data_IF_077957383778
#
_entry.id   IF_077957383778
#
_cell.length_a   1.000
_cell.length_b   1.000
_cell.length_c   1.000
_cell.angle_alpha   90.00
_cell.angle_beta   90.00
_cell.angle_gamma   90.00
#
_symmetry.space_group_name_H-M   'P 1'
#
loop_
_entity.id
_entity.type
_entity.pdbx_description
1 polymer ?
#
# COMPACT_ATOMS: atom_id res chain seq x y z
N UNK A 1 15.72 -24.18 15.58
CA UNK A 1 15.88 -23.11 15.36
C UNK A 1 14.12 -23.04 15.09
N UNK A 2 13.42 -23.16 16.46
CA UNK A 2 11.89 -22.96 16.24
C UNK A 2 11.42 -22.10 17.51
N UNK A 3 12.05 -20.77 17.28
CA UNK A 3 11.71 -19.82 18.44
C UNK A 3 11.01 -18.99 18.19
N UNK A 4 9.10 -19.67 18.42
CA UNK A 4 8.06 -19.10 18.19
C UNK A 4 7.01 -20.32 18.06
N UNK A 5 5.90 -20.10 17.92
CA UNK A 5 4.56 -20.74 18.00
C UNK A 5 4.39 -21.68 16.44
N UNK A 6 5.52 -21.72 15.98
CA UNK A 6 5.65 -22.54 14.09
C UNK A 6 5.39 -21.22 13.14
N UNK A 7 4.94 -22.41 12.09
CA UNK A 7 5.57 -21.25 10.79
C UNK A 7 4.07 -20.58 10.52
N UNK A 8 4.20 -19.42 10.21
CA UNK A 8 2.42 -18.87 9.82
C UNK A 8 2.65 -19.03 8.38
N UNK A 9 1.52 -19.54 7.72
CA UNK A 9 1.19 -19.63 6.43
C UNK A 9 0.93 -17.95 5.71
N UNK A 10 1.40 -17.84 4.60
CA UNK A 10 0.68 -16.81 4.12
C UNK A 10 -1.17 -16.73 3.62
N UNK A 11 -1.14 -15.76 3.59
CA UNK A 11 -2.70 -15.42 3.35
C UNK A 11 -3.14 -14.05 3.44
N UNK A 12 -3.90 -13.49 2.66
CA UNK A 12 -4.68 -11.91 2.92
C UNK A 12 -4.44 -11.73 4.31
N UNK A 13 -5.50 -12.77 5.13
CA UNK A 13 -5.54 -12.20 6.69
C UNK A 13 -4.45 -12.15 7.58
N UNK A 14 -3.24 -12.83 7.31
CA UNK A 14 -1.59 -12.72 7.64
C UNK A 14 -0.83 -12.17 7.32
N UNK A 15 -1.07 -11.59 6.05
CA UNK A 15 -0.12 -10.44 5.72
C UNK A 15 -0.87 -9.27 6.43
N UNK A 16 -2.51 -8.99 6.08
CA UNK A 16 -2.85 -7.85 6.17
C UNK A 16 -2.70 -7.73 8.04
N UNK A 17 -2.85 -8.64 9.13
CA UNK A 17 -2.55 -8.27 10.35
C UNK A 17 -0.90 -8.56 10.83
N UNK A 18 -0.30 -8.81 9.50
CA UNK A 18 1.32 -8.50 10.50
C UNK A 18 2.00 -10.03 10.99
N UNK A 19 1.01 -11.19 10.72
CA UNK A 19 1.47 -11.93 11.66
C UNK A 19 2.50 -13.22 10.81
N UNK A 20 2.68 -12.61 9.56
CA UNK A 20 2.82 -13.77 8.54
C UNK A 20 4.43 -12.71 8.74
N UNK A 21 5.64 -13.65 9.28
CA UNK A 21 6.85 -12.83 9.68
C UNK A 21 7.66 -11.88 8.67
N UNK A 22 7.04 -11.85 6.88
CA UNK A 22 8.20 -11.66 6.01
C UNK A 22 6.77 -10.48 5.57
N UNK A 23 5.70 -10.37 5.59
CA UNK A 23 4.96 -9.03 5.35
C UNK A 23 5.66 -7.94 5.50
N UNK A 24 5.16 -7.30 4.40
CA UNK A 24 5.91 -5.64 4.50
C UNK A 24 4.73 -4.60 3.78
N UNK A 25 4.80 -3.58 4.33
CA UNK A 25 4.37 -2.51 3.22
C UNK A 25 5.07 -1.89 2.46
N UNK A 26 4.12 -1.55 1.00
CA UNK A 26 4.89 -1.10 0.04
C UNK A 26 4.62 0.39 0.26
N UNK A 27 5.34 1.63 0.20
CA UNK A 27 5.57 2.69 0.13
C UNK A 27 5.98 3.52 -1.44
N UNK A 28 5.39 4.45 -2.01
CA UNK A 28 5.63 5.70 -2.92
C UNK A 28 6.18 7.06 -1.78
N UNK A 29 7.65 7.00 -2.92
CA UNK A 29 7.65 8.81 -2.38
C UNK A 29 7.57 9.76 -3.32
N UNK A 30 6.65 10.49 -3.42
CA UNK A 30 6.39 11.39 -4.42
C UNK A 30 7.14 12.42 -4.92
N UNK A 31 8.10 12.98 -5.06
CA UNK A 31 9.01 13.98 -4.62
C UNK A 31 7.62 14.94 -5.24
N UNK A 32 7.34 16.38 -3.72
CA UNK A 32 6.79 17.22 -4.38
C UNK A 32 6.87 18.38 -5.06
N UNK A 33 8.36 18.52 -4.73
CA UNK A 33 8.57 19.80 -5.73
C UNK A 33 8.55 19.33 -7.43
N UNK A 34 8.69 18.27 -7.36
CA UNK A 34 8.24 17.75 -9.03
C UNK A 34 6.67 17.63 -9.50
N UNK A 35 5.75 17.59 -8.76
CA UNK A 35 4.55 17.70 -8.43
C UNK A 35 4.19 18.89 -9.18
N UNK A 36 5.20 20.15 -8.14
CA UNK A 36 4.38 21.34 -9.21
C UNK A 36 5.01 21.87 -10.37
N UNK A 37 6.54 21.25 -11.14
CA UNK A 37 6.56 20.86 -12.19
C UNK A 37 5.93 20.08 -13.17
N UNK A 38 5.71 19.28 -12.59
CA UNK A 38 4.99 18.34 -14.14
C UNK A 38 3.95 18.09 -13.30
N UNK A 39 2.79 18.66 -14.42
CA UNK A 39 1.33 18.05 -14.15
C UNK A 39 0.87 17.01 -14.25
N UNK A 40 1.63 15.97 -14.54
CA UNK A 40 1.22 14.22 -14.76
C UNK A 40 1.47 13.44 -13.87
N UNK A 41 2.30 13.60 -12.32
CA UNK A 41 2.71 13.13 -11.35
C UNK A 41 1.57 13.35 -10.76
N UNK A 42 0.89 14.46 -10.06
CA UNK A 42 -0.52 14.46 -8.88
C UNK A 42 -1.54 13.34 -9.95
N UNK A 43 -1.98 13.44 -10.94
CA UNK A 43 -3.47 12.29 -11.41
C UNK A 43 -2.82 11.13 -11.65
N UNK A 44 -1.00 10.68 -11.77
CA UNK A 44 -0.74 9.68 -11.44
C UNK A 44 -0.66 8.55 -10.06
N UNK A 45 -0.62 10.01 -8.78
CA UNK A 45 -0.66 9.56 -7.29
C UNK A 45 -2.07 9.13 -7.37
N UNK A 46 -3.16 10.27 -7.60
CA UNK A 46 -4.21 10.12 -7.53
C UNK A 46 -4.85 8.80 -8.12
N UNK A 47 -4.43 8.27 -9.32
CA UNK A 47 -4.99 7.17 -9.73
C UNK A 47 -4.30 5.52 -8.93
N UNK A 48 -3.24 5.46 -8.69
CA UNK A 48 -2.28 5.06 -7.95
C UNK A 48 -2.84 4.88 -6.62
N UNK A 49 -3.89 5.73 -6.17
CA UNK A 49 -4.58 5.44 -4.63
C UNK A 49 -5.90 5.10 -4.93
N UNK A 50 -6.61 5.49 -6.40
CA UNK A 50 -8.12 5.13 -6.55
C UNK A 50 -8.50 3.59 -6.16
N UNK A 51 -9.56 3.36 -5.88
CA UNK A 51 -10.25 1.91 -5.79
C UNK A 51 -9.50 1.06 -7.08
N UNK A 52 -9.44 1.75 -8.40
CA UNK A 52 -8.90 0.92 -9.74
C UNK A 52 -8.03 0.45 -9.33
N UNK A 53 -6.65 1.79 -9.13
CA UNK A 53 -5.11 1.45 -8.85
C UNK A 53 -5.14 0.04 -7.72
N UNK A 54 -5.61 0.50 -6.55
CA UNK A 54 -5.34 -0.67 -5.25
C UNK A 54 -6.33 -2.13 -6.34
N UNK A 55 -7.47 -1.94 -6.84
CA UNK A 55 -7.65 -3.36 -7.30
C UNK A 55 -6.86 -3.84 -8.04
N UNK A 56 -6.07 -3.18 -9.15
CA UNK A 56 -5.25 -3.84 -9.96
C UNK A 56 -3.97 -4.61 -9.52
N UNK A 57 -3.55 -4.51 -7.97
CA UNK A 57 -2.18 -4.16 -7.03
C UNK A 57 -2.29 -5.89 -6.52
N UNK A 58 -4.18 -5.96 -6.48
CA UNK A 58 -4.49 -7.91 -5.63
C UNK A 58 -4.46 -8.50 -7.00
N UNK A 59 -4.94 -8.19 -8.51
CA UNK A 59 -5.22 -9.09 -9.44
C UNK A 59 -3.59 -10.16 -9.38
N UNK A 60 -2.56 -9.52 -9.36
CA UNK A 60 -1.03 -10.05 -9.42
C UNK A 60 -0.09 -10.58 -8.06
N UNK A 61 -1.30 -10.52 -6.79
CA UNK A 61 -0.91 -11.48 -5.53
C UNK A 61 -0.51 -10.59 -4.82
N UNK A 62 -0.59 -9.43 -4.70
CA UNK A 62 -0.34 -8.15 -3.49
C UNK A 62 -2.10 -8.14 -2.67
N UNK A 63 -1.43 -8.12 -1.64
CA UNK A 63 -2.74 -7.67 -0.28
C UNK A 63 -2.82 -6.24 -0.56
N UNK A 64 -4.44 -5.71 -0.81
CA UNK A 64 -4.45 -4.48 -0.57
C UNK A 64 -4.35 -4.42 0.98
N UNK A 65 -4.07 -2.71 1.31
CA UNK A 65 -3.90 -2.44 2.19
C UNK A 65 -5.35 -2.45 2.60
N UNK A 66 -6.01 -1.69 4.41
CA UNK A 66 -7.13 -1.70 5.09
C UNK A 66 -7.53 -0.48 4.59
N UNK A 67 -8.71 -0.44 4.73
CA UNK A 67 -9.30 1.03 4.37
C UNK A 67 -8.91 2.07 4.71
N UNK A 68 -8.94 1.94 6.07
CA UNK A 68 -8.79 3.12 7.06
C UNK A 68 -6.96 3.62 6.65
N UNK A 69 -5.96 2.10 6.31
CA UNK A 69 -4.56 3.28 6.07
C UNK A 69 -5.40 3.30 4.67
N UNK A 70 -5.68 3.21 3.70
CA UNK A 70 -6.50 3.86 2.70
C UNK A 70 -6.28 5.18 2.57
N UNK A 71 -7.63 5.58 3.71
CA UNK A 71 -8.11 6.75 3.27
C UNK A 71 -7.32 7.84 4.33
N UNK A 72 -6.20 7.11 5.23
CA UNK A 72 -5.13 8.07 5.63
C UNK A 72 -4.27 8.39 4.51
N UNK A 73 -3.53 7.67 3.98
CA UNK A 73 -2.85 7.89 2.64
C UNK A 73 -3.65 8.65 1.64
N UNK A 74 -4.92 8.98 1.25
CA UNK A 74 -5.65 10.00 0.67
C UNK A 74 -5.39 10.93 1.16
N UNK A 75 -5.83 11.30 2.32
CA UNK A 75 -6.06 12.63 2.83
C UNK A 75 -4.38 13.09 3.52
N UNK A 76 -3.37 12.65 3.76
CA UNK A 76 -2.16 12.70 3.88
C UNK A 76 -1.63 13.23 2.46
N UNK A 77 -2.05 12.88 0.97
CA UNK A 77 -1.18 12.71 0.18
C UNK A 77 -2.89 14.23 -0.64
N UNK A 78 -3.43 14.39 -0.28
CA UNK A 78 -4.78 15.60 -0.27
C UNK A 78 -3.57 17.23 -0.29
N UNK A 79 -3.75 16.84 1.63
CA UNK A 79 -2.93 17.65 2.26
C UNK A 79 -1.31 18.04 1.99
N UNK A 80 -0.97 17.89 1.18
CA UNK A 80 0.55 17.46 0.02
C UNK A 80 0.98 19.14 0.04
#
# INVERSE_FOLDING_TARGET
IDGGDGCVAPSEETVSDGSFPIARPLFIYPNLGKVEENPAVAPYVDYYLSDEGIANAAEVGYVAMPQETLDTTRAAWEGR
#
